data_IF_590049196244
#
_entry.id   IF_590049196244
#
_cell.length_a   1.000
_cell.length_b   1.000
_cell.length_c   1.000
_cell.angle_alpha   90.00
_cell.angle_beta   90.00
_cell.angle_gamma   90.00
#
_symmetry.space_group_name_H-M   'P 1'
#
loop_
_entity.id
_entity.type
_entity.pdbx_description
1 polymer ?
#
# COMPACT_ATOMS: atom_id res chain seq x y z
N UNK A 1 11.03 -1.04 -30.56
CA UNK A 1 12.08 0.17 -29.99
C UNK A 1 12.84 0.32 -30.90
N UNK A 2 13.56 -0.16 -31.64
CA UNK A 2 14.96 0.32 -33.00
C UNK A 2 14.15 0.89 -33.82
N UNK A 3 12.90 0.53 -34.53
CA UNK A 3 12.24 1.83 -36.10
C UNK A 3 12.13 3.01 -35.31
N UNK A 4 12.12 3.09 -34.02
CA UNK A 4 11.23 4.29 -33.38
C UNK A 4 12.79 5.87 -32.95
N UNK A 5 14.01 4.64 -32.76
CA UNK A 5 14.93 5.11 -32.10
C UNK A 5 15.94 4.76 -32.89
N UNK A 6 16.64 5.99 -33.38
CA UNK A 6 18.21 5.79 -34.02
C UNK A 6 19.57 5.77 -32.79
N UNK A 7 19.23 6.99 -31.77
CA UNK A 7 20.53 6.80 -31.00
C UNK A 7 19.46 6.63 -29.63
N UNK A 8 20.32 5.98 -28.63
CA UNK A 8 20.12 5.74 -27.23
C UNK A 8 20.91 6.41 -26.45
N UNK A 9 20.54 7.51 -25.44
CA UNK A 9 20.95 7.67 -23.75
C UNK A 9 21.08 6.52 -22.86
N UNK A 10 21.61 5.61 -22.53
CA UNK A 10 22.11 4.69 -21.86
C UNK A 10 22.06 4.93 -20.52
N UNK A 11 21.47 5.58 -19.34
CA UNK A 11 21.69 5.62 -18.26
C UNK A 11 21.55 4.76 -16.95
N UNK A 12 20.95 3.30 -17.27
CA UNK A 12 21.11 2.06 -16.58
C UNK A 12 22.67 1.35 -16.41
N UNK A 13 22.64 1.56 -15.44
CA UNK A 13 24.04 0.71 -14.54
C UNK A 13 24.14 -0.64 -15.64
N UNK A 14 25.80 -0.72 -15.98
CA UNK A 14 26.39 -1.84 -16.81
C UNK A 14 26.04 -3.35 -16.06
N UNK A 15 26.77 -3.44 -14.45
CA UNK A 15 26.23 -4.25 -13.69
C UNK A 15 25.03 -4.70 -13.22
N UNK A 16 23.93 -4.06 -13.87
CA UNK A 16 22.60 -4.41 -13.52
C UNK A 16 21.83 -5.56 -14.93
N UNK A 17 21.52 -6.30 -14.73
CA UNK A 17 20.50 -7.03 -15.87
C UNK A 17 19.81 -6.21 -16.71
N UNK A 18 19.60 -4.84 -16.71
CA UNK A 18 19.01 -3.76 -17.60
C UNK A 18 19.63 -3.17 -18.09
N UNK A 19 20.83 -3.15 -17.58
CA UNK A 19 21.76 -2.32 -18.20
C UNK A 19 22.72 -3.18 -18.93
N UNK A 20 22.90 -4.33 -18.86
CA UNK A 20 23.16 -5.17 -19.98
C UNK A 20 22.13 -5.83 -20.82
N UNK A 21 21.14 -6.14 -20.86
CA UNK A 21 20.03 -6.26 -21.73
C UNK A 21 19.99 -4.93 -22.64
N UNK A 22 19.78 -3.80 -22.20
CA UNK A 22 19.66 -2.81 -22.75
C UNK A 22 20.72 -2.23 -23.86
N UNK A 23 22.48 -2.61 -23.79
CA UNK A 23 23.14 -2.94 -24.26
C UNK A 23 23.49 -3.76 -25.26
N UNK A 24 23.07 -5.26 -24.99
CA UNK A 24 22.98 -6.00 -26.18
C UNK A 24 21.98 -5.84 -26.93
N UNK A 25 20.85 -5.53 -26.42
CA UNK A 25 19.65 -5.88 -27.47
C UNK A 25 19.93 -4.47 -28.22
N UNK A 26 19.86 -2.94 -28.01
CA UNK A 26 20.10 -2.02 -28.77
C UNK A 26 21.27 -1.68 -28.98
N UNK A 27 22.69 -1.76 -28.40
CA UNK A 27 23.46 -1.77 -29.52
C UNK A 27 24.41 -2.39 -29.81
N UNK A 28 24.26 -3.88 -29.85
CA UNK A 28 24.91 -4.49 -30.22
C UNK A 28 23.89 -5.38 -30.88
N UNK A 29 22.56 -5.80 -30.66
CA UNK A 29 21.89 -6.47 -31.70
C UNK A 29 20.91 -5.80 -33.08
N UNK A 30 20.62 -4.37 -32.49
CA UNK A 30 20.05 -3.29 -33.59
C UNK A 30 21.24 -1.70 -33.36
N UNK A 31 22.50 -2.89 -33.63
CA UNK A 31 23.34 -1.42 -34.05
C UNK A 31 22.90 0.07 -33.73
N UNK A 32 22.42 0.26 -32.59
CA UNK A 32 22.04 1.71 -31.99
C UNK A 32 23.19 2.25 -31.36
N UNK A 33 23.55 3.79 -32.03
CA UNK A 33 24.31 4.11 -31.16
C UNK A 33 24.22 5.00 -30.33
N UNK A 34 24.95 4.40 -29.28
CA UNK A 34 24.58 4.21 -27.28
C UNK A 34 25.62 5.33 -26.31
N UNK A 35 24.98 6.37 -26.41
CA UNK A 35 25.48 7.49 -25.21
C UNK A 35 25.82 6.61 -23.92
N UNK A 36 26.56 6.09 -22.71
CA UNK A 36 26.59 5.60 -21.90
C UNK A 36 26.62 6.81 -20.76
N UNK A 37 25.97 6.83 -19.55
CA UNK A 37 26.25 7.72 -18.74
C UNK A 37 27.48 7.98 -18.15
N UNK A 38 28.02 9.33 -17.48
CA UNK A 38 29.53 9.62 -17.06
C UNK A 38 29.23 9.11 -15.35
N UNK A 39 29.84 7.70 -15.54
CA UNK A 39 29.44 6.92 -14.09
C UNK A 39 30.75 7.00 -13.25
N UNK A 40 30.50 7.75 -12.35
CA UNK A 40 30.80 7.78 -10.70
C UNK A 40 30.16 7.75 -9.86
N UNK A 41 28.47 7.63 -10.28
CA UNK A 41 27.52 7.58 -9.39
C UNK A 41 26.32 6.58 -9.72
N UNK A 42 25.32 6.31 -9.02
CA UNK A 42 24.19 5.68 -9.75
C UNK A 42 23.23 7.10 -10.11
N UNK A 43 22.21 6.15 -11.23
CA UNK A 43 21.19 7.19 -11.67
C UNK A 43 20.60 7.95 -10.43
N UNK A 44 20.46 9.28 -10.22
CA UNK A 44 19.90 9.86 -9.66
C UNK A 44 19.30 11.30 -10.48
N UNK A 45 17.83 12.02 -10.02
CA UNK A 45 17.08 12.73 -10.37
C UNK A 45 18.76 14.12 -11.18
N UNK A 46 19.13 14.23 -10.20
CA UNK A 46 20.05 15.61 -10.39
C UNK A 46 21.27 15.22 -11.47
N UNK A 47 21.75 13.65 -11.31
CA UNK A 47 22.59 13.11 -13.20
C UNK A 47 21.43 13.46 -13.97
N UNK A 48 20.37 12.88 -14.07
CA UNK A 48 19.49 13.42 -15.49
C UNK A 48 19.29 14.79 -15.82
N UNK A 49 18.89 15.70 -15.22
CA UNK A 49 19.59 17.12 -14.83
C UNK A 49 20.76 17.29 -15.78
N UNK A 50 21.68 16.92 -15.03
CA UNK A 50 23.23 17.26 -15.81
C UNK A 50 23.12 16.93 -17.02
N UNK A 51 22.59 15.83 -17.41
CA UNK A 51 22.26 15.33 -18.99
C UNK A 51 21.33 16.12 -19.96
N UNK A 52 20.67 16.46 -18.65
CA UNK A 52 19.59 17.50 -19.79
C UNK A 52 20.45 19.58 -19.50
N UNK A 53 20.87 19.57 -19.00
CA UNK A 53 21.27 20.83 -18.51
C UNK A 53 20.38 21.79 -17.95
N UNK A 54 20.74 21.87 -16.98
CA UNK A 54 20.43 23.09 -15.84
C UNK A 54 19.00 23.12 -15.74
N UNK A 55 18.51 22.25 -16.10
CA UNK A 55 16.11 22.24 -16.34
C UNK A 55 15.79 22.51 -14.88
N UNK A 56 15.13 23.68 -14.85
CA UNK A 56 13.51 23.74 -13.76
C UNK A 56 13.10 22.73 -14.51
N UNK A 57 11.58 22.10 -13.39
CA UNK A 57 10.55 20.77 -13.71
C UNK A 57 10.05 21.31 -15.13
N UNK A 58 9.70 22.23 -15.51
CA UNK A 58 9.11 22.83 -16.80
C UNK A 58 10.54 22.58 -18.23
N UNK A 59 11.27 23.05 -18.07
CA UNK A 59 12.41 22.94 -18.56
C UNK A 59 13.02 21.41 -18.97
N UNK A 60 13.08 20.50 -18.24
CA UNK A 60 13.24 18.98 -18.01
C UNK A 60 11.94 18.71 -18.81
N UNK A 61 11.09 18.93 -18.49
CA UNK A 61 9.72 18.74 -19.31
C UNK A 61 10.25 18.71 -20.82
N UNK A 62 10.27 20.29 -21.52
CA UNK A 62 10.89 20.53 -22.90
C UNK A 62 11.96 19.62 -22.94
N UNK A 63 12.89 19.68 -22.40
CA UNK A 63 14.01 18.24 -23.06
C UNK A 63 13.36 16.82 -22.85
N UNK A 64 12.93 16.26 -22.46
CA UNK A 64 12.17 15.33 -22.60
C UNK A 64 11.18 15.10 -23.71
N UNK A 65 10.69 15.95 -23.87
CA UNK A 65 9.88 15.89 -25.26
C UNK A 65 10.34 15.88 -26.38
N UNK A 66 11.67 16.70 -26.60
CA UNK A 66 12.65 16.53 -28.10
C UNK A 66 13.09 15.01 -27.72
N UNK A 67 13.01 14.12 -27.12
CA UNK A 67 13.28 12.54 -27.28
C UNK A 67 12.13 11.70 -28.03
N UNK A 68 12.14 11.24 -28.98
CA UNK A 68 11.06 9.90 -29.60
C UNK A 68 10.50 9.09 -28.50
N UNK A 69 11.27 8.44 -27.51
CA UNK A 69 10.18 8.06 -26.13
C UNK A 69 11.53 8.32 -24.91
N UNK A 70 10.22 8.19 -24.16
CA UNK A 70 11.38 8.20 -22.45
C UNK A 70 11.16 7.02 -22.10
N UNK A 71 12.05 5.52 -21.94
CA UNK A 71 11.86 4.02 -21.35
C UNK A 71 11.83 4.35 -19.49
N UNK A 72 10.84 3.65 -19.20
CA UNK A 72 11.42 3.55 -17.75
C UNK A 72 10.67 2.36 -17.50
N UNK A 73 11.38 1.45 -15.75
CA UNK A 73 10.84 -0.02 -15.43
C UNK A 73 11.63 -0.36 -14.73
N UNK A 74 10.70 -1.22 -14.10
CA UNK A 74 11.48 -2.26 -12.54
C UNK A 74 11.01 -1.25 -11.48
N UNK A 75 10.88 -0.36 -11.61
CA UNK A 75 9.79 0.59 -10.47
C UNK A 75 8.92 1.14 -11.33
N UNK A 76 7.71 1.54 -10.39
CA UNK A 76 6.43 2.64 -10.78
C UNK A 76 6.90 4.16 -10.78
N UNK A 77 6.19 4.19 -11.63
CA UNK A 77 6.29 5.77 -11.96
C UNK A 77 5.07 6.38 -10.99
N UNK A 78 4.98 7.28 -10.02
CA UNK A 78 4.15 8.02 -9.73
C UNK A 78 3.05 8.34 -10.85
N UNK A 79 1.80 8.17 -10.53
CA UNK A 79 0.50 8.45 -11.81
C UNK A 79 0.56 10.06 -11.80
N UNK A 80 0.94 10.74 -10.55
CA UNK A 80 0.57 12.39 -11.33
C UNK A 80 1.94 12.65 -11.87
N UNK A 81 3.31 12.14 -11.68
CA UNK A 81 4.18 12.53 -12.54
C UNK A 81 4.02 11.98 -13.67
N UNK A 82 3.71 10.90 -14.02
CA UNK A 82 4.07 9.86 -15.51
C UNK A 82 2.21 10.96 -16.22
N UNK A 83 1.44 11.02 -15.86
CA UNK A 83 0.55 11.70 -16.16
C UNK A 83 0.95 13.27 -16.40
N UNK A 84 1.17 14.15 -15.76
CA UNK A 84 1.85 15.21 -15.98
C UNK A 84 3.24 15.43 -17.47
N UNK A 85 3.59 14.32 -17.40
CA UNK A 85 4.67 14.02 -18.64
C UNK A 85 3.96 13.76 -19.43
N UNK A 86 2.89 13.02 -19.87
CA UNK A 86 2.35 12.79 -20.36
C UNK A 86 1.29 14.05 -21.60
N UNK A 87 0.64 14.24 -20.81
CA UNK A 87 -0.25 15.62 -20.85
C UNK A 87 0.73 17.02 -21.12
N UNK A 88 2.22 17.00 -21.19
CA UNK A 88 2.95 18.05 -21.74
C UNK A 88 3.76 16.71 -22.88
N UNK A 89 3.48 16.07 -23.58
CA UNK A 89 3.45 15.94 -24.68
C UNK A 89 4.62 14.50 -24.94
N UNK A 90 5.14 14.40 -23.48
CA UNK A 90 6.48 13.20 -23.63
C UNK A 90 5.84 11.84 -23.70
N UNK A 91 6.47 11.57 -24.61
CA UNK A 91 6.11 9.92 -24.72
C UNK A 91 6.60 8.94 -23.95
N UNK A 92 6.17 8.41 -23.36
CA UNK A 92 6.73 7.58 -22.30
C UNK A 92 6.36 6.15 -22.66
N UNK A 93 7.27 5.18 -22.14
CA UNK A 93 7.37 3.66 -22.47
C UNK A 93 7.92 3.25 -21.25
N UNK A 94 6.70 2.30 -21.04
CA UNK A 94 6.63 1.40 -19.28
C UNK A 94 7.07 0.01 -19.97
N UNK A 95 8.31 -0.38 -19.32
CA UNK A 95 8.75 -1.45 -19.52
C UNK A 95 8.86 -2.37 -18.45
N UNK A 96 7.96 -3.69 -18.57
CA UNK A 96 8.47 -4.86 -17.16
C UNK A 96 8.90 -6.07 -18.03
N UNK A 97 9.85 -6.51 -16.90
CA UNK A 97 11.20 -7.43 -17.09
C UNK A 97 11.38 -8.49 -15.85
N UNK A 98 12.09 -9.37 -15.96
CA UNK A 98 12.72 -10.16 -14.56
C UNK A 98 13.84 -10.40 -15.21
N UNK A 99 14.73 -10.26 -14.19
CA UNK A 99 15.77 -11.13 -14.27
C UNK A 99 16.34 -12.62 -15.19
N UNK A 100 15.68 -13.24 -14.87
CA UNK A 100 15.32 -14.27 -15.38
C UNK A 100 14.83 -14.74 -16.55
N UNK A 101 14.00 -13.54 -17.23
CA UNK A 101 13.04 -13.55 -18.64
C UNK A 101 13.36 -12.88 -19.38
N UNK A 102 14.30 -12.08 -19.32
CA UNK A 102 14.49 -10.14 -20.05
C UNK A 102 13.35 -9.42 -19.89
N UNK A 103 13.48 -8.48 -20.67
CA UNK A 103 12.10 -7.53 -20.55
C UNK A 103 11.02 -8.65 -21.90
N UNK A 104 9.79 -8.68 -20.97
CA UNK A 104 8.59 -9.50 -21.60
C UNK A 104 8.09 -8.61 -22.66
N UNK A 105 7.91 -9.58 -23.86
CA UNK A 105 7.54 -9.59 -25.43
C UNK A 105 5.95 -8.36 -25.06
N UNK A 106 6.25 -6.95 -25.08
CA UNK A 106 4.89 -6.09 -25.21
C UNK A 106 5.05 -5.27 -26.89
N UNK A 107 3.30 -5.56 -26.70
CA UNK A 107 3.32 -4.81 -28.17
C UNK A 107 3.48 -3.09 -27.30
N UNK A 108 3.74 -2.21 -28.64
CA UNK A 108 4.00 -1.02 -28.39
C UNK A 108 2.80 0.00 -27.97
N UNK A 109 2.52 0.77 -27.02
CA UNK A 109 1.54 1.00 -26.39
C UNK A 109 1.54 2.93 -27.42
N UNK A 110 0.35 3.00 -28.10
CA UNK A 110 0.12 4.03 -28.98
C UNK A 110 -0.58 5.13 -28.31
N UNK A 111 -1.27 4.73 -27.58
CA UNK A 111 -2.22 5.91 -26.70
C UNK A 111 -1.32 5.76 -25.67
N UNK A 112 -0.83 7.14 -25.45
CA UNK A 112 -0.26 8.16 -23.78
C UNK A 112 -0.84 7.75 -23.19
N UNK A 113 -2.10 7.79 -23.21
CA UNK A 113 -2.84 7.88 -22.07
C UNK A 113 -3.14 6.21 -21.24
N UNK A 114 -2.68 5.23 -21.81
CA UNK A 114 -2.62 3.95 -21.02
C UNK A 114 -1.34 3.87 -20.82
N UNK A 115 -0.10 4.89 -20.47
CA UNK A 115 1.45 4.33 -20.36
C UNK A 115 1.54 3.66 -19.17
N UNK A 116 0.42 3.51 -17.80
CA UNK A 116 0.52 2.40 -16.88
C UNK A 116 0.03 1.36 -17.57
N UNK A 117 -0.58 0.87 -18.75
CA UNK A 117 -0.75 -0.51 -19.37
C UNK A 117 0.14 -1.12 -20.50
N UNK A 118 0.13 -2.41 -19.35
CA UNK A 118 0.84 -3.26 -20.75
C UNK A 118 0.23 -4.00 -21.61
N UNK A 119 0.86 -3.80 -22.87
CA UNK A 119 -0.19 -4.44 -23.99
C UNK A 119 0.22 -5.80 -24.43
N UNK A 120 -0.09 -6.93 -23.56
CA UNK A 120 0.63 -7.99 -23.74
C UNK A 120 -0.35 -8.94 -24.57
N UNK A 121 1.00 -9.87 -25.35
CA UNK A 121 0.58 -11.07 -26.54
C UNK A 121 0.29 -11.99 -25.57
N UNK A 122 -1.06 -12.12 -24.79
CA UNK A 122 -1.16 -13.41 -24.41
C UNK A 122 -0.83 -14.68 -24.51
N UNK A 123 -1.50 -14.88 -25.94
CA UNK A 123 -0.93 -16.44 -26.42
C UNK A 123 0.55 -16.90 -26.61
N UNK A 124 1.33 -15.39 -27.37
CA UNK A 124 2.49 -15.53 -27.86
C UNK A 124 3.28 -15.83 -26.74
N UNK A 125 3.13 -15.05 -25.96
CA UNK A 125 4.27 -15.10 -24.32
C UNK A 125 3.46 -16.96 -23.55
N UNK A 126 2.63 -17.10 -23.90
CA UNK A 126 1.67 -18.45 -23.49
C UNK A 126 1.58 -17.77 -21.82
N UNK A 127 0.67 -16.81 -21.57
CA UNK A 127 0.70 -16.11 -20.35
C UNK A 127 -0.97 -17.20 -19.84
N UNK A 128 -1.22 -17.69 -19.04
CA UNK A 128 -2.18 -17.94 -18.18
C UNK A 128 -2.38 -17.31 -17.16
N UNK A 129 -3.64 -16.37 -16.98
CA UNK A 129 -4.49 -15.37 -16.23
C UNK A 129 -4.71 -15.93 -14.76
N UNK A 130 -4.06 -16.09 -13.94
CA UNK A 130 -4.49 -17.20 -12.70
C UNK A 130 -5.53 -16.19 -11.43
N UNK A 131 -6.74 -16.03 -11.66
CA UNK A 131 -7.32 -15.38 -10.78
C UNK A 131 -6.54 -15.52 -9.15
N UNK A 132 -6.37 -14.35 -9.12
CA UNK A 132 -6.04 -14.04 -7.72
C UNK A 132 -6.59 -13.24 -5.92
N UNK A 133 -6.80 -13.75 -4.83
CA UNK A 133 -7.97 -13.38 -4.03
C UNK A 133 -8.67 -12.06 -4.00
N UNK A 134 -9.54 -12.21 -3.76
CA UNK A 134 -9.75 -10.37 -2.64
C UNK A 134 -10.23 -8.80 -4.07
N UNK A 135 -10.01 -9.27 -5.16
CA UNK A 135 -9.81 -7.67 -5.78
C UNK A 135 -9.52 -7.73 -7.38
N UNK A 136 -10.22 -8.62 -7.96
CA UNK A 136 -10.12 -9.10 -9.66
C UNK A 136 -9.06 -8.81 -9.79
N UNK A 137 -8.13 -9.26 -9.40
CA UNK A 137 -6.36 -9.17 -10.01
C UNK A 137 -6.04 -10.30 -10.31
N UNK A 138 -4.67 -10.50 -11.48
CA UNK A 138 -4.86 -11.81 -12.02
C UNK A 138 -3.29 -11.98 -11.93
N UNK A 139 -2.97 -13.30 -11.03
CA UNK A 139 -1.34 -13.73 -11.66
C UNK A 139 -1.11 -13.49 -13.06
N UNK A 140 0.38 -13.21 -13.39
CA UNK A 140 0.51 -13.67 -15.18
C UNK A 140 1.31 -14.86 -14.23
N UNK A 141 1.35 -15.87 -14.96
CA UNK A 141 2.12 -16.94 -15.07
C UNK A 141 2.14 -17.40 -16.39
N UNK A 142 3.54 -18.30 -16.67
CA UNK A 142 4.03 -18.42 -18.22
C UNK A 142 3.97 -19.49 -18.17
N UNK A 143 3.33 -20.31 -19.50
CA UNK A 143 3.16 -21.77 -19.38
C UNK A 143 4.19 -22.26 -20.67
N UNK A 144 4.93 -23.29 -20.50
CA UNK A 144 6.37 -23.54 -21.72
C UNK A 144 5.04 -24.13 -22.73
N UNK A 145 5.00 -23.28 -24.03
CA UNK A 145 4.72 -24.01 -24.92
C UNK A 145 5.55 -24.90 -25.57
N UNK A 146 6.67 -25.39 -25.80
CA UNK A 146 7.55 -25.93 -26.35
C UNK A 146 8.91 -26.41 -25.83
N UNK A 147 9.81 -27.10 -25.91
CA UNK A 147 11.17 -27.63 -25.87
C UNK A 147 11.60 -26.49 -26.31
N UNK A 148 11.85 -25.48 -27.06
CA UNK A 148 12.42 -24.10 -27.25
C UNK A 148 11.75 -23.12 -27.06
N UNK A 149 11.78 -22.35 -25.66
CA UNK A 149 10.43 -22.15 -25.76
C UNK A 149 10.37 -20.35 -26.18
N UNK A 150 11.67 -19.91 -26.67
CA UNK A 150 11.39 -18.85 -27.99
C UNK A 150 11.84 -17.52 -27.34
N UNK A 151 10.32 -16.78 -27.21
CA UNK A 151 10.27 -15.77 -25.74
C UNK A 151 10.24 -15.49 -25.19
N UNK A 152 9.96 -17.22 -24.33
CA UNK A 152 9.79 -17.23 -23.05
C UNK A 152 10.78 -17.35 -21.61
N UNK A 153 11.62 -16.20 -22.01
CA UNK A 153 13.12 -16.58 -21.61
C UNK A 153 13.28 -16.95 -19.87
N UNK A 154 12.37 -17.28 -19.51
CA UNK A 154 12.66 -17.82 -17.75
C UNK A 154 12.35 -19.27 -17.96
N UNK A 155 12.14 -20.05 -19.45
CA UNK A 155 12.22 -21.85 -19.38
C UNK A 155 14.26 -21.70 -20.01
N UNK A 156 14.58 -21.09 -20.58
CA UNK A 156 16.36 -20.67 -20.06
C UNK A 156 17.15 -20.73 -18.86
N UNK A 157 16.42 -19.94 -18.17
CA UNK A 157 17.06 -19.61 -16.86
C UNK A 157 16.33 -20.93 -15.80
N UNK A 158 15.23 -21.64 -16.18
CA UNK A 158 14.48 -22.84 -15.61
C UNK A 158 14.52 -23.81 -16.57
N UNK A 159 15.22 -24.29 -17.00
CA UNK A 159 15.00 -25.38 -18.27
C UNK A 159 14.16 -26.61 -17.86
N UNK A 160 13.92 -26.82 -16.80
CA UNK A 160 12.94 -28.11 -16.47
C UNK A 160 11.47 -27.93 -16.26
N UNK A 161 11.52 -26.47 -15.81
CA UNK A 161 10.02 -25.70 -14.97
C UNK A 161 8.74 -26.00 -16.25
N UNK A 162 7.67 -26.41 -16.59
CA UNK A 162 6.97 -26.31 -17.53
C UNK A 162 5.79 -25.56 -17.26
N UNK A 163 6.04 -24.51 -15.83
CA UNK A 163 5.37 -22.99 -15.70
C UNK A 163 6.54 -22.52 -14.76
N UNK A 164 6.18 -20.98 -15.30
CA UNK A 164 6.88 -19.83 -14.27
C UNK A 164 5.69 -18.66 -13.75
N UNK A 165 5.99 -19.06 -12.48
CA UNK A 165 4.88 -17.86 -11.59
C UNK A 165 5.67 -16.83 -11.42
N UNK A 166 5.27 -15.58 -12.09
CA UNK A 166 6.03 -13.97 -11.64
C UNK A 166 5.55 -13.63 -10.46
N UNK A 167 4.84 -14.32 -9.81
CA UNK A 167 4.15 -13.51 -8.62
C UNK A 167 3.74 -12.04 -8.63
N UNK A 168 3.32 -11.96 -10.00
CA UNK A 168 3.13 -9.89 -10.86
C UNK A 168 1.85 -10.39 -10.88
N UNK A 169 0.90 -9.66 -10.27
CA UNK A 169 -0.69 -9.44 -10.02
C UNK A 169 -0.91 -8.12 -11.31
N UNK A 170 -1.61 -8.56 -12.14
CA UNK A 170 -2.34 -7.33 -13.16
C UNK A 170 -4.07 -7.43 -13.28
N UNK A 171 -4.62 -5.99 -13.43
CA UNK A 171 -5.99 -5.88 -13.58
C UNK A 171 -6.05 -5.97 -14.70
N UNK A 172 -7.41 -6.46 -15.61
CA UNK A 172 -7.03 -6.40 -17.13
C UNK A 172 -7.70 -4.65 -17.12
N UNK A 173 -7.76 -3.76 -18.54
CA UNK A 173 -8.45 -2.82 -18.64
C UNK A 173 -9.55 -2.80 -18.85
N UNK A 174 -10.67 -1.87 -18.29
CA UNK A 174 -12.41 -2.20 -18.70
C UNK A 174 -12.98 -2.38 -20.21
N UNK A 175 -11.97 -1.83 -21.01
CA UNK A 175 -12.71 -1.82 -21.91
C UNK A 175 -11.25 -2.30 -23.29
N UNK A 176 -10.39 -2.03 -23.19
CA UNK A 176 -9.15 -1.92 -24.16
C UNK A 176 -8.61 -3.54 -23.92
N UNK A 177 -8.92 -4.55 -24.96
CA UNK A 177 -8.46 -5.73 -24.61
C UNK A 177 -6.81 -6.13 -24.65
N UNK A 178 -6.52 -6.86 -23.99
CA UNK A 178 -5.04 -7.51 -23.74
C UNK A 178 -4.05 -5.97 -23.32
N UNK A 179 -4.85 -5.33 -22.75
CA UNK A 179 -4.03 -4.08 -21.91
C UNK A 179 -4.36 -4.19 -20.39
N UNK A 180 -2.85 -4.45 -19.28
CA UNK A 180 -3.06 -4.79 -18.20
C UNK A 180 -2.08 -3.83 -17.30
N UNK A 181 -2.86 -3.28 -16.69
CA UNK A 181 -2.14 -2.35 -15.56
C UNK A 181 -1.91 -2.98 -14.26
N UNK A 182 -0.53 -3.43 -13.83
CA UNK A 182 0.05 -3.86 -12.79
C UNK A 182 -0.07 -3.41 -11.15
N UNK A 183 -0.60 -4.38 -10.82
CA UNK A 183 -1.14 -4.10 -9.25
C UNK A 183 0.05 -4.69 -7.96
N UNK A 184 1.26 -5.31 -8.43
CA UNK A 184 2.11 -5.38 -7.43
C UNK A 184 2.29 -6.84 -7.65
N UNK A 185 2.89 -7.10 -6.47
CA UNK A 185 3.16 -8.83 -5.99
C UNK A 185 2.62 -10.03 -5.70
N UNK A 186 1.96 -10.92 -6.03
CA UNK A 186 1.43 -11.79 -4.79
C UNK A 186 2.42 -12.08 -3.13
N UNK A 187 3.56 -12.08 -3.67
CA UNK A 187 4.25 -12.30 -2.41
C UNK A 187 4.81 -10.84 -1.68
N UNK A 188 4.20 -9.69 -2.08
CA UNK A 188 4.36 -8.57 -1.05
C UNK A 188 2.62 -8.20 -0.28
N UNK A 189 1.81 -9.31 -0.73
CA UNK A 189 0.56 -8.27 -0.06
C UNK A 189 1.06 -9.05 1.73
N UNK A 190 0.44 -7.78 2.51
CA UNK A 190 0.26 -7.72 3.83
C UNK A 190 -0.41 -8.56 3.95
N UNK A 191 -0.59 -9.42 5.21
CA UNK A 191 -1.48 -10.27 5.70
C UNK A 191 -1.81 -9.72 7.43
N UNK A 192 -2.54 -9.44 8.15
CA UNK A 192 -2.66 -8.87 9.08
C UNK A 192 -3.00 -10.18 10.06
N UNK A 193 -2.83 -9.95 11.69
CA UNK A 193 -2.95 -10.83 12.65
C UNK A 193 -4.79 -11.20 12.36
N UNK A 194 -5.56 -10.24 11.95
CA UNK A 194 -6.86 -10.59 11.80
C UNK A 194 -7.06 -10.97 10.43
N UNK A 195 -6.25 -11.36 9.71
CA UNK A 195 -6.67 -11.86 8.07
C UNK A 195 -6.91 -10.87 7.40
N UNK A 196 -6.74 -9.59 7.78
CA UNK A 196 -6.80 -8.80 6.50
C UNK A 196 -6.00 -8.29 5.46
N UNK A 197 -6.10 -8.30 4.22
CA UNK A 197 -5.27 -8.03 3.58
C UNK A 197 -4.75 -6.78 2.62
N UNK A 198 -3.42 -6.75 2.76
CA UNK A 198 -3.48 -4.88 2.23
C UNK A 198 -2.44 -5.15 0.65
N UNK A 199 -2.60 -4.30 -0.02
CA UNK A 199 -1.61 -4.38 -1.20
C UNK A 199 -1.17 -3.03 -0.63
N UNK A 200 0.27 -3.15 -0.60
CA UNK A 200 1.14 -1.97 -0.10
C UNK A 200 1.16 -0.79 -1.26
N UNK A 201 1.35 -1.28 -2.57
CA UNK A 201 2.11 -0.84 -3.57
C UNK A 201 0.98 0.77 -4.13
N UNK A 202 -0.33 0.79 -3.37
CA UNK A 202 -0.85 1.90 -3.71
C UNK A 202 -0.01 3.22 -3.02
N UNK A 203 -0.11 2.71 -1.66
CA UNK A 203 -0.20 3.48 -0.39
C UNK A 203 1.80 3.97 -0.58
N UNK A 204 2.49 3.39 -1.16
CA UNK A 204 3.58 3.30 -0.83
C UNK A 204 4.24 4.46 -2.15
N UNK A 205 3.42 3.98 -3.12
CA UNK A 205 3.28 5.40 -4.88
C UNK A 205 2.77 6.32 -4.22
N UNK A 206 2.14 6.50 -3.77
CA UNK A 206 1.41 7.64 -3.28
C UNK A 206 2.60 8.87 -2.24
N UNK A 207 3.01 8.09 -1.65
CA UNK A 207 3.95 8.39 -0.12
C UNK A 207 5.04 9.00 -1.06
N UNK A 208 5.84 7.47 -2.07
CA UNK A 208 7.40 8.49 -3.25
C UNK A 208 6.44 9.28 -4.21
N UNK A 209 5.35 9.73 -4.40
CA UNK A 209 5.08 11.11 -4.98
C UNK A 209 5.54 12.25 -4.72
N UNK A 210 5.57 12.40 -3.05
CA UNK A 210 6.03 13.58 -2.22
C UNK A 210 7.14 13.75 -2.69
N UNK A 211 7.68 15.38 -3.40
CA UNK A 211 9.21 15.56 -3.27
C UNK A 211 10.28 15.55 -2.22
N UNK A 212 9.79 14.88 -1.15
CA UNK A 212 10.66 15.28 0.39
C UNK A 212 10.60 13.91 0.94
N UNK A 213 10.00 12.70 -0.43
CA UNK A 213 10.05 11.31 0.15
C UNK A 213 10.91 10.85 -0.97
N UNK A 214 12.55 9.59 -0.53
CA UNK A 214 12.85 9.20 -1.16
C UNK A 214 12.85 7.66 -1.47
N UNK A 215 11.86 7.19 -0.25
CA UNK A 215 11.55 5.59 -0.12
C UNK A 215 10.24 5.66 0.70
N UNK A 216 9.04 4.69 0.74
CA UNK A 216 8.17 4.29 1.54
C UNK A 216 8.30 2.41 1.47
N UNK A 217 8.12 2.72 2.63
CA UNK A 217 7.70 0.83 2.99
C UNK A 217 6.68 0.62 3.88
N UNK A 218 5.22 0.19 3.59
CA UNK A 218 4.02 -0.26 4.09
C UNK A 218 4.77 -1.35 5.24
N UNK A 219 4.07 -1.92 6.42
CA UNK A 219 5.02 -2.78 7.17
C UNK A 219 3.42 -3.55 7.87
N UNK A 220 3.65 -4.27 8.52
CA UNK A 220 2.57 -5.22 9.26
C UNK A 220 1.77 -6.31 9.18
N UNK A 221 2.17 -7.38 8.49
CA UNK A 221 2.39 -8.76 8.50
C UNK A 221 2.33 -9.23 10.28
N UNK A 222 1.29 -10.10 10.10
CA UNK A 222 0.73 -10.43 11.52
C UNK A 222 0.82 -9.53 12.52
N UNK A 223 0.82 -8.50 12.66
CA UNK A 223 0.23 -6.98 13.06
C UNK A 223 -1.28 -6.72 12.92
N UNK A 224 -1.81 -6.28 13.80
CA UNK A 224 -3.22 -5.83 13.64
C UNK A 224 -3.84 -4.67 12.73
N UNK A 225 -2.44 -3.66 12.18
CA UNK A 225 -2.96 -2.82 11.39
C UNK A 225 -1.58 -2.19 10.96
N UNK A 226 -1.61 -1.81 8.90
CA UNK A 226 -0.72 -1.61 8.89
C UNK A 226 0.29 -0.23 9.78
N UNK A 227 1.53 -0.26 9.08
CA UNK A 227 2.59 1.03 9.56
C UNK A 227 3.06 1.45 8.35
N UNK A 228 3.85 2.46 8.55
CA UNK A 228 4.73 3.19 7.59
C UNK A 228 6.21 3.38 8.18
N UNK A 229 7.14 3.12 7.41
CA UNK A 229 8.34 3.56 7.04
C UNK A 229 8.53 4.65 5.99
N UNK A 230 9.23 5.85 6.28
CA UNK A 230 9.51 6.81 5.53
C UNK A 230 11.15 7.12 5.28
N UNK A 231 11.62 7.06 4.18
CA UNK A 231 12.83 7.63 4.15
C UNK A 231 13.10 8.56 3.18
N UNK A 232 13.13 10.14 4.07
CA UNK A 232 13.15 11.27 3.77
C UNK A 232 15.13 11.19 2.84
N UNK A 233 14.88 12.58 2.13
CA UNK A 233 16.35 12.98 1.41
C UNK A 233 17.12 13.19 2.31
N UNK A 234 18.35 12.46 2.37
CA UNK A 234 19.61 12.68 3.16
C UNK A 234 19.91 14.06 3.44
N UNK A 235 19.97 15.00 4.30
CA UNK A 235 19.54 16.78 5.21
C UNK A 235 20.23 17.59 3.79
N UNK A 236 19.29 18.34 3.46
CA UNK A 236 19.46 19.55 3.81
C UNK A 236 17.60 19.87 3.47
N UNK A 237 17.10 20.67 3.88
CA UNK A 237 15.46 21.32 4.20
C UNK A 237 14.36 20.65 4.07
N UNK A 238 13.76 21.01 5.29
CA UNK A 238 12.50 21.07 5.90
C UNK A 238 11.18 20.92 5.36
N UNK A 239 10.24 20.39 6.44
CA UNK A 239 8.84 20.12 6.94
C UNK A 239 7.73 20.53 5.77
N UNK A 240 6.53 20.01 6.01
CA UNK A 240 4.88 20.84 5.43
C UNK A 240 4.68 20.05 4.39
N UNK A 241 4.10 19.00 4.50
CA UNK A 241 2.28 18.61 3.91
C UNK A 241 2.39 17.32 3.51
N UNK A 242 1.33 16.57 3.86
CA UNK A 242 0.21 15.17 2.94
C UNK A 242 -0.91 15.43 3.98
N UNK A 243 -1.67 15.01 2.64
CA UNK A 243 -3.12 15.19 2.08
C UNK A 243 -3.72 14.01 3.13
N UNK A 244 -5.13 13.95 3.32
CA UNK A 244 -6.20 13.05 3.83
C UNK A 244 -6.37 11.90 2.72
N UNK A 245 -6.26 10.93 2.56
CA UNK A 245 -7.64 9.70 2.39
C UNK A 245 -6.42 8.14 2.36
N UNK A 246 -6.98 7.56 3.38
CA UNK A 246 -6.32 6.01 3.63
C UNK A 246 -5.39 6.57 4.76
N UNK A 247 -5.65 7.19 6.00
CA UNK A 247 -4.48 7.46 7.21
C UNK A 247 -3.82 6.14 8.01
N UNK A 248 -2.59 5.59 7.50
CA UNK A 248 -1.76 5.15 8.51
C UNK A 248 -2.07 6.19 9.71
N UNK A 249 -2.33 5.54 11.16
CA UNK A 249 -2.49 6.55 12.07
C UNK A 249 -1.09 6.82 12.54
N UNK A 250 -0.75 8.34 12.68
CA UNK A 250 1.05 8.59 13.12
C UNK A 250 1.84 8.21 14.18
N UNK A 251 0.51 7.23 15.06
CA UNK A 251 1.20 6.52 16.07
C UNK A 251 2.13 5.52 14.71
N UNK A 252 1.71 4.95 14.29
CA UNK A 252 2.03 3.86 13.17
C UNK A 252 2.73 4.47 11.83
N UNK A 253 3.78 5.93 11.95
CA UNK A 253 4.65 6.23 11.03
C UNK A 253 5.99 6.19 11.61
N UNK A 254 6.77 6.00 11.48
CA UNK A 254 8.09 6.48 11.19
C UNK A 254 8.98 6.90 9.93
N UNK A 255 9.63 7.89 10.66
CA UNK A 255 11.22 7.82 9.27
C UNK A 255 12.01 7.14 9.78
N UNK A 256 12.83 6.74 8.18
CA UNK A 256 14.22 5.85 8.47
C UNK A 256 15.28 6.67 8.96
N UNK A 257 15.85 5.80 9.67
CA UNK A 257 17.35 6.39 10.35
C UNK A 257 18.34 6.78 9.50
N UNK A 258 18.90 8.26 9.23
CA UNK A 258 19.88 8.63 8.53
C UNK A 258 21.04 7.88 8.38
N UNK A 259 21.70 6.93 9.27
CA UNK A 259 22.68 6.06 9.16
C UNK A 259 22.13 4.52 8.62
N UNK A 260 20.90 4.38 8.01
CA UNK A 260 20.64 3.27 7.90
C UNK A 260 19.60 3.44 6.35
N UNK A 261 20.03 3.97 5.65
CA UNK A 261 19.46 3.86 4.27
C UNK A 261 18.50 2.43 3.69
N UNK A 262 17.64 2.58 3.23
CA UNK A 262 16.87 1.50 2.81
C UNK A 262 17.80 0.40 1.99
N UNK A 263 17.68 -0.55 1.39
CA UNK A 263 18.40 -1.18 1.00
C UNK A 263 17.84 -1.26 -0.32
N UNK A 264 18.39 -0.60 -1.66
CA UNK A 264 18.31 -0.67 -2.61
C UNK A 264 19.33 -1.77 -4.06
N UNK A 265 18.48 -2.01 -4.74
CA UNK A 265 19.38 -2.75 -6.05
C UNK A 265 20.28 -1.80 -6.61
N UNK A 266 21.06 -2.00 -7.78
CA UNK A 266 21.87 -1.62 -8.58
C UNK A 266 21.12 -0.31 -9.17
N UNK A 267 19.79 -0.75 -9.91
CA UNK A 267 18.88 0.34 -10.28
C UNK A 267 18.02 1.38 -8.98
N UNK A 268 18.37 1.23 -7.83
CA UNK A 268 17.82 2.74 -7.15
C UNK A 268 16.27 1.80 -6.23
N UNK A 269 16.17 1.01 -7.44
CA UNK A 269 14.69 -0.05 -6.25
C UNK A 269 14.50 -0.63 -5.12
N UNK A 270 13.69 -0.30 -4.08
CA UNK A 270 13.66 -0.42 -2.51
C UNK A 270 13.77 -2.16 -2.84
N UNK A 271 14.22 -2.38 -1.80
CA UNK A 271 14.51 -3.79 -1.74
C UNK A 271 13.76 -4.70 -0.54
N UNK A 272 12.11 -4.21 -0.34
CA UNK A 272 11.12 -4.45 0.77
C UNK A 272 11.60 -5.83 1.39
N UNK A 273 12.05 -6.76 1.02
CA UNK A 273 11.44 -7.78 2.41
C UNK A 273 13.63 -7.24 2.76
N UNK A 274 14.47 -7.19 2.02
CA UNK A 274 15.87 -6.82 3.16
C UNK A 274 15.23 -5.73 4.01
N UNK A 275 14.83 -4.64 3.66
CA UNK A 275 14.57 -3.50 4.41
C UNK A 275 13.71 -3.78 5.31
N UNK A 276 12.85 -4.35 5.22
CA UNK A 276 12.35 -4.98 6.19
C UNK A 276 12.64 -5.81 7.78
N UNK A 277 13.70 -6.36 7.24
CA UNK A 277 14.70 -7.16 7.80
C UNK A 277 15.06 -6.46 8.86
N UNK A 278 15.83 -5.48 8.07
CA UNK A 278 16.97 -4.62 8.28
C UNK A 278 16.24 -3.40 9.77
N UNK A 279 15.15 -3.09 9.32
CA UNK A 279 14.41 -2.62 10.42
C UNK A 279 13.77 -2.92 10.98
N UNK A 280 13.49 -4.68 11.27
CA UNK A 280 13.03 -5.11 12.35
C UNK A 280 12.82 -4.70 13.70
N UNK A 281 13.64 -4.41 14.70
CA UNK A 281 13.73 -4.08 15.37
C UNK A 281 12.76 -2.66 15.50
N UNK A 282 12.74 -1.61 14.93
CA UNK A 282 12.73 -0.41 14.94
C UNK A 282 10.82 -0.86 15.04
N UNK A 283 10.64 -1.53 13.61
CA UNK A 283 9.05 -1.84 13.42
C UNK A 283 8.19 -2.60 14.88
N UNK A 284 9.02 -3.31 15.62
CA UNK A 284 8.67 -3.88 16.50
C UNK A 284 8.59 -3.07 17.69
N UNK A 285 9.90 -2.25 18.20
CA UNK A 285 9.75 -1.41 19.03
C UNK A 285 8.13 -0.09 18.60
N UNK A 286 7.79 0.14 17.15
CA UNK A 286 6.93 1.19 17.14
C UNK A 286 5.39 0.73 16.91
N UNK A 287 5.15 -0.62 17.30
CA UNK A 287 3.92 -1.38 17.25
C UNK A 287 4.09 -1.34 18.80
N UNK A 288 4.67 -1.87 19.72
CA UNK A 288 4.86 -1.79 20.81
C UNK A 288 4.57 -0.88 21.74
N UNK A 289 5.47 0.81 21.11
CA UNK A 289 5.04 2.19 21.31
C UNK A 289 3.62 2.50 20.99
N UNK A 290 3.08 2.18 20.23
CA UNK A 290 1.74 2.27 19.51
C UNK A 290 0.60 1.50 20.36
N UNK A 291 0.98 0.46 21.05
CA UNK A 291 0.00 -0.25 22.25
C UNK A 291 0.64 0.20 23.36
N UNK A 292 1.62 0.97 24.11
CA UNK A 292 1.65 1.53 24.93
C UNK A 292 1.18 2.98 24.85
N UNK A 293 1.33 3.78 23.60
CA UNK A 293 1.63 5.40 23.80
C UNK A 293 0.09 5.37 23.17
N UNK A 294 -0.80 5.04 23.19
CA UNK A 294 -2.67 5.24 23.47
C UNK A 294 -2.61 6.02 24.62
N UNK A 295 -1.85 5.95 25.62
CA UNK A 295 -1.54 6.80 27.45
C UNK A 295 -1.30 7.84 27.54
N UNK A 296 -1.23 8.49 26.58
CA UNK A 296 -0.19 10.14 26.61
C UNK A 296 -1.53 10.93 25.88
N UNK A 297 -1.43 12.10 26.96
CA UNK A 297 -2.22 13.66 26.08
C UNK A 297 -3.54 13.91 25.38
N UNK A 298 -4.11 12.80 24.79
CA UNK A 298 -4.98 13.29 23.80
C UNK A 298 -6.21 11.68 24.41
N UNK A 299 -6.29 11.01 24.94
CA UNK A 299 -7.24 10.54 25.00
C UNK A 299 -8.41 11.23 26.19
N UNK A 300 -9.35 11.61 25.73
CA UNK A 300 -10.66 11.91 26.76
C UNK A 300 -10.59 11.38 27.61
N UNK A 301 -10.48 11.74 28.91
CA UNK A 301 -10.75 11.17 30.06
C UNK A 301 -12.24 10.80 30.01
N UNK A 302 -12.50 9.44 30.06
CA UNK A 302 -13.95 8.98 30.00
C UNK A 302 -14.37 9.60 31.79
N UNK A 303 -15.61 9.97 31.94
CA UNK A 303 -16.27 10.74 32.90
C UNK A 303 -16.95 9.71 33.86
N UNK A 304 -16.17 9.22 34.61
CA UNK A 304 -16.94 7.52 35.13
C UNK A 304 -17.90 8.07 35.77
N UNK A 305 -17.74 9.89 36.59
CA UNK A 305 -18.91 10.35 37.83
C UNK A 305 -20.65 9.98 37.66
N UNK A 306 -20.99 10.02 35.82
CA UNK A 306 -22.45 9.29 35.81
C UNK A 306 -22.67 8.94 34.21
N UNK A 307 -23.57 7.89 34.28
CA UNK A 307 -23.86 8.06 32.91
C UNK A 307 -23.96 9.06 31.82
N UNK A 308 -24.69 9.57 32.31
CA UNK A 308 -24.65 11.35 31.60
C UNK A 308 -22.89 11.38 31.24
N UNK A 309 -22.45 11.50 32.09
CA UNK A 309 -20.96 12.17 31.47
C UNK A 309 -19.72 11.14 31.25
N UNK A 310 -20.39 9.86 30.69
CA UNK A 310 -19.48 8.52 30.31
C UNK A 310 -20.31 8.71 28.50
N UNK A 311 -21.55 9.01 28.95
CA UNK A 311 -22.39 9.06 27.32
C UNK A 311 -21.84 10.60 26.40
N UNK A 312 -21.34 11.21 27.20
CA UNK A 312 -20.87 12.28 26.56
C UNK A 312 -19.23 12.35 26.34
N UNK A 313 -18.45 11.42 26.83
CA UNK A 313 -17.15 11.28 26.78
C UNK A 313 -16.95 10.51 25.74
N UNK A 314 -17.97 9.11 25.35
CA UNK A 314 -18.08 8.44 24.13
C UNK A 314 -18.65 8.97 22.85
N UNK A 315 -19.72 10.18 22.66
CA UNK A 315 -20.02 11.34 21.88
C UNK A 315 -18.23 11.87 21.24
N UNK A 316 -17.58 12.38 22.26
CA UNK A 316 -16.80 13.61 22.48
C UNK A 316 -15.41 12.33 21.58
N UNK A 317 -15.51 11.36 22.29
CA UNK A 317 -14.30 10.15 21.45
C UNK A 317 -14.55 9.71 19.97
N UNK A 318 -15.76 9.83 19.68
CA UNK A 318 -15.89 9.48 18.40
C UNK A 318 -15.90 10.56 18.00
N UNK A 319 -16.45 11.85 17.77
CA UNK A 319 -16.52 12.98 17.07
C UNK A 319 -15.12 13.17 16.63
N UNK A 320 -14.01 13.42 17.76
CA UNK A 320 -12.68 13.87 18.04
C UNK A 320 -11.91 13.10 17.53
N UNK A 321 -11.73 11.91 18.19
CA UNK A 321 -10.95 10.67 17.50
C UNK A 321 -10.38 10.01 16.75
N UNK A 322 -12.35 10.06 16.26
CA UNK A 322 -12.98 8.72 15.26
C UNK A 322 -13.01 9.27 13.85
N UNK A 323 -13.50 11.17 13.73
CA UNK A 323 -13.82 11.78 13.33
C UNK A 323 -15.52 11.52 12.60
N UNK A 324 -16.18 10.83 13.54
CA UNK A 324 -17.73 10.67 13.01
C UNK A 324 -17.83 12.34 13.12
N UNK A 325 -19.44 12.43 12.25
CA UNK A 325 -20.55 13.61 12.51
C UNK A 325 -21.02 13.49 14.25
N UNK A 326 -21.26 14.55 14.44
CA UNK A 326 -22.02 14.78 15.92
C UNK A 326 -23.08 13.60 16.34
N UNK A 327 -22.73 13.25 17.12
CA UNK A 327 -23.53 11.79 17.82
C UNK A 327 -24.84 12.29 19.01
N UNK A 328 -25.71 12.23 18.88
CA UNK A 328 -26.81 12.00 19.89
C UNK A 328 -26.45 10.97 21.39
N UNK A 329 -27.02 11.09 22.24
CA UNK A 329 -26.75 9.54 22.92
C UNK A 329 -27.60 8.23 22.34
N UNK A 330 -28.77 8.52 22.08
CA UNK A 330 -29.34 7.03 21.00
C UNK A 330 -29.20 7.05 19.45
N UNK A 331 -28.07 7.67 18.96
CA UNK A 331 -27.69 7.69 17.50
C UNK A 331 -26.77 6.32 17.41
N UNK A 332 -27.77 5.35 16.71
CA UNK A 332 -26.44 4.25 16.39
C UNK A 332 -25.14 4.84 15.25
N UNK A 333 -24.32 4.46 16.04
CA UNK A 333 -22.95 4.48 15.46
C UNK A 333 -23.07 4.06 13.59
N UNK A 334 -23.44 3.12 13.43
CA UNK A 334 -23.42 2.56 12.03
C UNK A 334 -24.40 3.48 11.07
N UNK A 335 -25.65 4.16 11.30
CA UNK A 335 -25.88 5.11 10.52
C UNK A 335 -25.56 6.47 10.55
N UNK A 336 -24.35 6.70 11.13
CA UNK A 336 -23.42 7.91 10.68
C UNK A 336 -22.61 7.51 10.12
N UNK A 337 -22.23 5.97 9.32
CA UNK A 337 -20.70 5.49 8.87
C UNK A 337 -19.99 5.26 9.60
N UNK A 338 -19.77 5.17 10.95
CA UNK A 338 -19.13 4.33 11.26
C UNK A 338 -18.94 2.83 10.72
N UNK A 339 -17.24 2.65 10.33
CA UNK A 339 -16.48 1.48 10.31
C UNK A 339 -16.08 0.68 11.22
N UNK A 340 -15.76 -0.52 10.60
CA UNK A 340 -15.00 -1.67 11.52
C UNK A 340 -13.97 -0.72 11.79
N UNK A 341 -13.03 0.07 11.19
CA UNK A 341 -11.50 0.35 11.71
C UNK A 341 -11.65 1.35 13.05
N UNK A 342 -12.71 2.34 12.75
CA UNK A 342 -13.57 3.00 13.71
C UNK A 342 -13.57 2.52 14.78
N UNK A 343 -14.74 1.25 14.78
CA UNK A 343 -15.22 0.48 15.71
C UNK A 343 -13.77 -0.22 16.91
N UNK A 344 -13.10 -0.75 16.17
CA UNK A 344 -11.68 -1.11 16.72
C UNK A 344 -10.70 0.10 17.11
N UNK A 345 -10.67 1.39 16.91
CA UNK A 345 -9.62 2.28 17.03
C UNK A 345 -10.91 2.97 18.51
N UNK A 346 -12.22 2.68 18.65
CA UNK A 346 -13.02 3.56 19.81
C UNK A 346 -13.35 2.31 20.96
N UNK A 347 -12.75 0.94 20.33
CA UNK A 347 -12.38 -0.10 21.55
C UNK A 347 -11.02 0.09 22.42
N UNK A 348 -10.15 0.38 21.87
CA UNK A 348 -9.01 0.75 21.95
C UNK A 348 -8.54 2.17 23.10
N UNK A 349 -9.16 2.86 22.45
CA UNK A 349 -9.42 4.17 23.08
C UNK A 349 -10.03 4.28 24.40
N UNK A 350 -11.19 3.40 24.47
CA UNK A 350 -12.18 3.26 25.59
C UNK A 350 -11.21 2.48 26.38
N UNK A 351 -10.47 1.27 26.43
CA UNK A 351 -9.52 0.70 27.27
C UNK A 351 -8.54 1.50 28.11
N UNK A 352 -8.03 2.20 27.00
CA UNK A 352 -6.89 3.36 27.50
C UNK A 352 -7.63 4.28 28.28
N UNK A 353 -8.88 4.50 28.11
CA UNK A 353 -9.18 5.93 28.91
C UNK A 353 -10.54 5.42 30.20
N UNK A 354 -10.12 4.43 30.19
CA UNK A 354 -10.37 3.15 31.82
C UNK A 354 -9.39 3.00 32.00
N UNK A 355 -8.13 2.48 31.58
CA UNK A 355 -7.19 2.71 32.75
C UNK A 355 -6.69 3.85 33.39
N UNK A 356 -6.75 5.16 32.51
CA UNK A 356 -6.49 6.17 32.56
C UNK A 356 -7.21 7.30 33.70
N UNK A 357 -8.33 6.44 34.19
CA UNK A 357 -9.27 6.70 35.07
C UNK A 357 -9.05 5.95 36.29
N UNK A 358 -8.37 5.04 36.29
CA UNK A 358 -7.99 3.99 37.69
C UNK A 358 -8.93 2.66 37.27
N UNK A 359 -9.40 2.42 36.45
CA UNK A 359 -10.06 1.21 36.18
C UNK A 359 -9.50 0.17 35.24
N UNK A 360 -8.77 -0.70 35.59
CA UNK A 360 -8.24 -1.65 34.85
C UNK A 360 -9.24 -3.29 34.75
N UNK A 361 -9.58 -2.88 33.54
CA UNK A 361 -10.56 -3.65 32.66
C UNK A 361 -9.53 -4.97 31.88
N UNK A 362 -9.90 -6.41 31.94
CA UNK A 362 -9.68 -7.47 30.71
C UNK A 362 -9.92 -7.00 29.49
N UNK A 363 -9.10 -7.13 28.88
CA UNK A 363 -8.58 -6.83 27.19
C UNK A 363 -10.17 -7.53 26.14
N UNK A 364 -10.47 -8.57 26.89
CA UNK A 364 -11.71 -9.36 26.89
C UNK A 364 -13.32 -8.54 26.96
N UNK A 365 -12.98 -7.69 27.80
CA UNK A 365 -14.30 -7.38 28.49
C UNK A 365 -14.64 -5.87 27.26
N UNK A 366 -13.83 -5.18 26.77
CA UNK A 366 -13.86 -4.54 25.57
C UNK A 366 -13.60 -4.54 24.11
N UNK A 367 -13.99 -6.01 23.62
CA UNK A 367 -13.77 -6.07 22.25
C UNK A 367 -15.03 -5.40 21.62
N UNK A 368 -14.59 -5.58 20.02
CA UNK A 368 -15.19 -5.00 18.80
C UNK A 368 -16.64 -5.27 18.97
N UNK A 369 -16.52 -6.91 19.19
CA UNK A 369 -18.16 -6.96 19.80
C UNK A 369 -18.96 -6.48 20.57
N UNK A 370 -18.59 -6.18 21.86
CA UNK A 370 -19.56 -5.16 22.47
C UNK A 370 -19.53 -3.69 22.30
N UNK A 371 -18.71 -3.29 21.03
CA UNK A 371 -19.43 -2.13 20.84
C UNK A 371 -20.63 -2.17 19.18
N UNK A 372 -20.18 -3.39 18.89
CA UNK A 372 -21.85 -4.10 17.72
C UNK A 372 -22.67 -4.18 18.16
N UNK A 373 -23.02 -4.86 19.50
CA UNK A 373 -24.07 -4.88 20.51
C UNK A 373 -24.41 -4.22 21.55
N UNK A 374 -23.64 -2.95 21.60
CA UNK A 374 -24.39 -2.20 22.17
C UNK A 374 -23.82 -0.66 21.20
N UNK A 375 -24.57 -0.40 19.99
CA UNK A 375 -24.26 0.38 19.20
C UNK A 375 -24.78 1.84 19.15
N UNK A 376 -24.87 2.67 20.41
CA UNK A 376 -25.21 4.05 20.65
C UNK A 376 -24.28 4.21 21.96
N UNK A 377 -24.44 5.60 21.76
CA UNK A 377 -23.34 6.27 23.08
C UNK A 377 -23.90 5.93 24.43
N UNK A 378 -24.99 5.69 24.59
CA UNK A 378 -25.65 5.13 25.97
C UNK A 378 -25.77 3.85 26.21
N UNK A 379 -26.67 3.23 24.97
CA UNK A 379 -26.36 1.56 25.49
C UNK A 379 -24.67 1.35 25.90
N UNK A 380 -23.84 1.92 25.31
CA UNK A 380 -22.15 1.70 25.45
C UNK A 380 -21.81 1.62 27.08
N UNK A 381 -22.12 3.43 27.51
CA UNK A 381 -22.01 3.67 28.56
C UNK A 381 -22.91 3.19 29.96
N UNK A 382 -23.59 2.48 28.96
CA UNK A 382 -24.54 1.83 30.48
C UNK A 382 -23.71 0.40 30.74
N UNK A 383 -23.28 -0.26 29.62
CA UNK A 383 -22.33 -1.68 30.20
C UNK A 383 -20.78 -1.33 30.19
N UNK A 384 -20.13 -0.18 29.98
CA UNK A 384 -18.84 -0.12 30.52
C UNK A 384 -19.04 0.41 31.88
N UNK A 385 -20.32 1.68 32.71
CA UNK A 385 -20.51 1.86 33.39
C UNK A 385 -20.68 0.14 34.46
N UNK A 386 -21.31 -0.86 33.50
CA UNK A 386 -21.71 -1.96 34.57
C UNK A 386 -20.67 -2.95 35.24
N UNK A 387 -19.58 -2.82 33.98
CA UNK A 387 -17.82 -3.42 33.88
C UNK A 387 -17.37 -2.85 34.83
N UNK A 388 -17.20 -1.32 34.82
CA UNK A 388 -16.33 -0.30 36.02
C UNK A 388 -16.28 -1.14 37.03
N UNK A 389 -18.22 -1.03 37.58
CA UNK A 389 -18.63 -1.41 38.65
C UNK A 389 -18.17 -2.85 39.37
N UNK A 390 -18.40 -3.88 38.33
CA UNK A 390 -18.09 -5.16 38.42
C UNK A 390 -16.85 -5.28 39.06
N UNK A 391 -15.35 -4.70 38.81
CA UNK A 391 -14.59 -4.67 39.22
C UNK A 391 -14.48 -4.26 40.96
N UNK A 392 -15.41 -3.99 41.40
CA UNK A 392 -15.66 -3.58 42.94
C UNK A 392 -16.61 -4.21 43.73
N UNK A 393 -17.13 -5.53 43.13
CA UNK A 393 -17.96 -7.07 43.65
C UNK A 393 -17.55 -7.97 42.55
N UNK A 394 -17.12 -9.16 43.67
CA UNK A 394 -16.51 -10.17 43.06
C UNK A 394 -17.62 -10.77 41.96
N UNK A 395 -17.09 -11.30 41.28
CA UNK A 395 -17.43 -12.26 39.74
C UNK A 395 -18.74 -13.08 40.51
N UNK A 396 -19.77 -12.96 39.58
CA UNK A 396 -20.41 -14.15 39.68
C UNK A 396 -21.76 -13.91 38.19
N UNK A 397 -21.60 -14.87 37.28
CA UNK A 397 -21.80 -15.29 35.89
C UNK A 397 -23.30 -14.79 35.46
N UNK A 398 -23.52 -14.21 34.12
CA UNK A 398 -24.57 -14.28 33.89
C UNK A 398 -25.27 -13.48 32.70
N UNK A 399 -25.21 -13.53 31.85
CA UNK A 399 -25.83 -13.08 30.31
C UNK A 399 -25.99 -14.27 29.19
N UNK A 400 -26.95 -14.93 29.52
CA UNK A 400 -27.64 -15.67 28.02
C UNK A 400 -29.04 -15.82 27.68
N UNK A 401 -29.68 -14.83 28.18
CA UNK A 401 -30.97 -14.43 28.03
C UNK A 401 -31.49 -13.18 27.23
N UNK A 402 -30.44 -12.51 26.89
CA UNK A 402 -30.83 -11.72 26.07
C UNK A 402 -30.24 -11.79 24.34
N UNK A 403 -29.58 -12.52 24.16
CA UNK A 403 -28.84 -12.93 22.48
C UNK A 403 -30.10 -13.70 21.62
N UNK A 404 -31.07 -14.62 22.53
CA UNK A 404 -32.00 -15.20 21.84
C UNK A 404 -33.21 -14.42 21.56
N UNK A 405 -33.46 -13.41 21.97
CA UNK A 405 -34.43 -12.06 21.94
C UNK A 405 -34.47 -10.68 20.75
N UNK A 406 -32.80 -11.02 20.66
CA UNK A 406 -32.28 -10.39 19.25
C UNK A 406 -32.09 -10.62 18.01
N UNK A 407 -32.18 -12.45 17.82
CA UNK A 407 -31.92 -13.51 16.73
C UNK A 407 -33.25 -13.40 16.02
N UNK A 408 -33.92 -13.65 17.30
CA UNK A 408 -35.65 -13.90 16.47
C UNK A 408 -36.08 -13.05 16.06
N UNK A 409 -35.97 -11.53 16.49
CA UNK A 409 -36.74 -10.32 16.27
C UNK A 409 -35.64 -10.35 14.55
N UNK A 410 -34.57 -10.16 14.39
CA UNK A 410 -33.85 -10.44 12.91
C UNK A 410 -34.16 -11.37 12.04
N UNK A 411 -34.41 -12.45 12.69
CA UNK A 411 -35.20 -13.44 11.98
C UNK A 411 -36.28 -13.08 11.44
N UNK A 412 -37.21 -12.60 12.22
CA UNK A 412 -38.68 -11.85 11.65
C UNK A 412 -38.76 -11.09 11.00
N UNK A 413 -37.65 -10.08 10.96
CA UNK A 413 -37.94 -8.71 10.38
C UNK A 413 -36.95 -9.07 8.81
N UNK A 414 -36.26 -9.98 9.01
CA UNK A 414 -35.83 -10.40 7.47
C UNK A 414 -36.53 -11.32 6.53
N UNK A 415 -37.81 -12.47 7.04
CA UNK A 415 -38.75 -13.40 6.73
C UNK A 415 -39.36 -13.16 6.27
N UNK A 416 -40.18 -11.51 7.12
CA UNK A 416 -41.43 -11.06 6.30
C UNK A 416 -42.01 -11.04 5.13
N UNK A 417 -41.25 -10.91 3.86
CA UNK A 417 -41.47 -11.17 3.00
C UNK A 417 -40.69 -12.21 2.01
N UNK A 418 -40.50 -13.35 3.00
CA UNK A 418 -40.05 -14.64 1.87
C UNK A 418 -41.60 -15.60 1.83
N UNK A 419 -41.92 -15.62 0.96
CA UNK A 419 -43.10 -16.39 0.33
C UNK A 419 -42.69 -17.64 0.42
#
# INVERSE_FOLDING_TARGET
MSKRAKRLLHLMPLFHAAGMYLSMFMTHYWDIPSALGIGERPLSSDLVLDYIKYADDEEAIQALKKLNFVCFGGGNLAPETGDRLVDNGVALCNIIYATESAPYPLYWQYDPKLWRYFNFDTELFGIDWRPHDGDSSYELVIIRKDKNPGLQGCFYTFPDANEYSTKDLYKPHPIVKDNWIYQGRADNIIVFSNGEKLNPITIEETVQGHPKVMGAVVVGTNRFQPALIIEPPTVVRVNKETVAHGQIGRQYMALSTPGKPFLRAGKGTVLRFGTINMYKAEIDKMYEDAEKGVATDKVPKLGLSSSDALIVSIEKLFEISLNTPKLEADTDFFSVGVDSMQVINASCLIRVGLAAAGVNVEASAITTRVIYSKPTPKRLADYLLSVANKDNKDATHGTSGDEHHGMEALVEKYTQDLI
#
